data_IF_728230873179
#
_entry.id   IF_728230873179
#
_cell.length_a   1.000
_cell.length_b   1.000
_cell.length_c   1.000
_cell.angle_alpha   90.00
_cell.angle_beta   90.00
_cell.angle_gamma   90.00
#
_symmetry.space_group_name_H-M   'P 1'
#
loop_
_entity.id
_entity.type
_entity.pdbx_description
1 polymer ?
#
# COMPACT_ATOMS: atom_id res chain seq x y z
N UNK A 1 -3.95 -9.16 -18.88
CA UNK A 1 -5.24 -9.03 -18.08
C UNK A 1 -4.70 -9.23 -16.88
N UNK A 2 -4.63 -10.83 -16.11
CA UNK A 2 -4.09 -11.48 -15.03
C UNK A 2 -3.57 -10.20 -13.76
N UNK A 3 -1.92 -9.98 -14.93
CA UNK A 3 -1.30 -8.92 -13.75
C UNK A 3 -1.65 -7.88 -13.31
N UNK A 4 -2.86 -7.25 -14.47
CA UNK A 4 -3.44 -5.87 -13.96
C UNK A 4 -4.20 -6.20 -12.56
N UNK A 5 -5.77 -7.34 -12.66
CA UNK A 5 -6.14 -7.74 -12.16
C UNK A 5 -5.29 -8.00 -10.39
N UNK A 6 -4.10 -8.80 -10.17
CA UNK A 6 -3.63 -8.96 -9.38
C UNK A 6 -2.84 -8.04 -8.90
N UNK A 7 -2.43 -7.09 -9.57
CA UNK A 7 -1.83 -5.44 -8.73
C UNK A 7 -3.10 -4.46 -8.22
N UNK A 8 -4.22 -4.19 -9.08
CA UNK A 8 -5.34 -4.27 -8.22
C UNK A 8 -5.37 -4.82 -6.77
N UNK A 9 -5.75 -6.03 -6.84
CA UNK A 9 -6.18 -6.77 -5.81
C UNK A 9 -5.47 -6.80 -5.10
N UNK A 10 -4.37 -6.64 -4.86
CA UNK A 10 -3.00 -6.13 -3.81
C UNK A 10 -2.91 -5.04 -3.43
N UNK A 11 -3.36 -3.97 -4.11
CA UNK A 11 -3.38 -2.44 -3.94
C UNK A 11 -4.72 -2.11 -2.83
N UNK A 12 -5.95 -3.11 -2.86
CA UNK A 12 -6.97 -2.51 -2.22
C UNK A 12 -6.91 -3.66 -0.90
N UNK A 13 -7.10 -3.49 0.25
CA UNK A 13 -7.16 -4.61 1.67
C UNK A 13 -8.58 -3.85 2.36
N UNK A 14 -8.89 -4.94 3.00
CA UNK A 14 -10.13 -4.29 4.15
C UNK A 14 -10.22 -3.26 5.03
N UNK A 15 -8.83 -2.52 5.41
CA UNK A 15 -8.67 -1.03 5.63
C UNK A 15 -8.90 -0.20 4.42
N UNK A 16 -9.12 -0.23 3.20
CA UNK A 16 -9.39 0.78 2.43
C UNK A 16 -10.74 0.54 2.52
N UNK A 17 -11.61 -0.91 2.51
CA UNK A 17 -12.96 -0.67 2.84
C UNK A 17 -13.59 -0.07 3.58
N UNK A 18 -13.02 -0.40 4.55
CA UNK A 18 -13.48 0.19 6.07
C UNK A 18 -13.32 1.86 6.45
N UNK A 19 -12.14 2.07 5.61
CA UNK A 19 -11.48 3.49 6.38
C UNK A 19 -11.87 4.33 5.32
N UNK A 20 -12.32 4.28 4.08
CA UNK A 20 -12.34 5.33 3.58
C UNK A 20 -13.84 5.66 3.22
N UNK A 21 -15.13 4.82 3.22
CA UNK A 21 -16.43 5.28 3.67
C UNK A 21 -16.43 6.18 4.62
N UNK A 22 -15.87 5.50 6.07
CA UNK A 22 -15.81 6.24 7.16
C UNK A 22 -15.32 7.96 7.13
N UNK A 23 -13.97 7.84 6.30
CA UNK A 23 -13.42 8.90 6.09
C UNK A 23 -14.53 9.71 5.49
N UNK A 24 -15.20 9.63 4.19
CA UNK A 24 -15.65 10.19 3.10
C UNK A 24 -17.24 10.50 3.88
N UNK A 25 -17.79 9.64 4.90
CA UNK A 25 -18.51 10.10 5.19
C UNK A 25 -18.59 11.09 6.52
N UNK A 26 -17.62 11.63 7.14
CA UNK A 26 -17.01 12.34 7.99
C UNK A 26 -16.18 13.67 7.65
N UNK A 27 -15.49 13.66 6.87
CA UNK A 27 -15.21 14.92 5.89
C UNK A 27 -15.70 14.95 4.21
N UNK A 28 -16.90 14.41 3.62
CA UNK A 28 -17.09 14.50 2.66
C UNK A 28 -15.98 13.93 1.08
N UNK A 29 -16.08 15.08 0.11
CA UNK A 29 -15.24 15.07 -1.13
C UNK A 29 -14.26 15.13 -0.13
N UNK A 30 -13.40 15.84 0.53
CA UNK A 30 -11.83 16.01 0.78
C UNK A 30 -10.67 14.54 0.26
N UNK A 31 -11.24 13.50 0.52
CA UNK A 31 -10.83 12.76 0.13
C UNK A 31 -10.58 12.35 -1.46
N UNK A 32 -11.28 12.91 -2.22
CA UNK A 32 -11.39 12.90 -3.93
C UNK A 32 -9.59 13.78 -4.36
N UNK A 33 -9.56 14.47 -3.99
CA UNK A 33 -8.30 15.22 -4.24
C UNK A 33 -7.22 14.15 -4.25
N UNK A 34 -7.11 13.21 -2.97
CA UNK A 34 -6.33 12.13 -3.34
C UNK A 34 -6.24 11.19 -4.35
N UNK A 35 -7.74 10.88 -4.78
CA UNK A 35 -7.92 10.02 -5.77
C UNK A 35 -7.44 10.18 -6.80
N UNK A 36 -7.64 11.81 -7.08
CA UNK A 36 -7.13 12.26 -8.30
C UNK A 36 -5.80 12.73 -8.24
N UNK A 37 -5.04 12.24 -7.07
CA UNK A 37 -3.34 12.18 -7.02
C UNK A 37 -3.13 11.54 -7.06
N UNK A 38 -3.84 9.95 -6.83
CA UNK A 38 -3.28 8.37 -7.22
C UNK A 38 -3.43 8.23 -9.17
N UNK A 39 -4.59 9.10 -9.34
CA UNK A 39 -4.72 9.03 -10.79
C UNK A 39 -3.36 9.38 -11.78
N UNK A 40 -3.21 10.51 -11.60
CA UNK A 40 -1.85 11.35 -12.27
C UNK A 40 -0.52 10.40 -11.40
N UNK A 41 -0.22 10.04 -10.64
CA UNK A 41 0.62 9.08 -10.04
C UNK A 41 0.74 7.85 -11.14
N UNK A 42 -0.54 7.36 -11.00
CA UNK A 42 -0.42 6.44 -12.28
C UNK A 42 -0.23 6.25 -13.71
N UNK A 43 -0.44 7.34 -13.97
CA UNK A 43 -0.39 8.01 -15.27
C UNK A 43 1.67 7.89 -15.76
N UNK A 44 1.97 8.56 -14.54
CA UNK A 44 3.35 8.70 -14.47
C UNK A 44 4.41 7.88 -14.08
N UNK A 45 3.61 6.53 -13.64
CA UNK A 45 4.17 5.61 -12.99
C UNK A 45 4.21 4.20 -14.75
N UNK A 46 3.43 4.41 -15.78
CA UNK A 46 2.91 4.26 -16.69
C UNK A 46 3.32 4.22 -17.42
N UNK A 47 3.39 6.02 -18.02
CA UNK A 47 4.87 6.43 -19.06
C UNK A 47 5.76 6.50 -18.66
N UNK A 48 6.61 6.89 -17.21
CA UNK A 48 8.00 7.32 -16.95
C UNK A 48 8.89 6.37 -16.23
N UNK A 49 8.17 5.55 -15.27
CA UNK A 49 8.98 4.98 -14.34
C UNK A 49 8.92 3.60 -14.80
N UNK A 50 7.82 2.51 -15.59
CA UNK A 50 7.85 1.51 -16.04
C UNK A 50 8.94 1.65 -17.16
N UNK A 51 8.43 2.52 -18.25
CA UNK A 51 9.73 2.35 -19.35
C UNK A 51 11.08 2.50 -18.78
N UNK A 52 11.45 3.19 -18.22
CA UNK A 52 12.93 2.97 -17.45
C UNK A 52 12.97 1.90 -16.80
N UNK A 53 12.32 1.16 -15.87
CA UNK A 53 13.12 -0.14 -15.06
C UNK A 53 12.80 -1.04 -15.88
N UNK A 54 12.43 -0.84 -16.79
CA UNK A 54 12.20 -2.31 -17.98
C UNK A 54 13.46 -1.93 -18.77
N UNK A 55 13.84 -1.15 -19.18
CA UNK A 55 15.07 -0.47 -20.13
C UNK A 55 16.37 -0.93 -19.32
N UNK A 56 16.62 -0.73 -18.13
CA UNK A 56 17.25 -1.13 -16.89
C UNK A 56 17.46 -2.56 -16.31
N UNK A 57 16.44 -3.32 -16.91
CA UNK A 57 16.59 -4.25 -16.11
C UNK A 57 16.14 -5.09 -14.93
N UNK A 58 15.74 -3.88 -14.18
CA UNK A 58 16.12 -4.08 -12.65
C UNK A 58 14.87 -4.97 -12.22
N UNK A 59 15.26 -5.55 -11.30
CA UNK A 59 14.22 -6.74 -10.77
C UNK A 59 14.06 -6.06 -9.12
N UNK A 60 14.72 -5.05 -8.78
CA UNK A 60 13.93 -4.44 -7.84
C UNK A 60 14.53 -2.64 -8.21
N UNK A 61 13.19 -1.80 -7.93
CA UNK A 61 13.26 -0.55 -8.07
C UNK A 61 14.31 0.25 -7.45
N UNK A 62 14.88 -0.10 -6.09
CA UNK A 62 15.54 0.13 -5.05
C UNK A 62 17.42 -0.22 -5.80
N UNK A 63 17.39 -1.25 -6.89
CA UNK A 63 18.80 -1.02 -7.49
C UNK A 63 18.82 -0.04 -8.50
N UNK A 64 18.14 0.82 -8.86
CA UNK A 64 18.30 1.78 -9.50
C UNK A 64 18.73 2.92 -8.60
N UNK A 65 18.49 2.93 -7.07
CA UNK A 65 19.06 4.02 -6.35
C UNK A 65 20.81 3.43 -6.42
N UNK A 66 21.07 2.00 -6.49
CA UNK A 66 22.16 1.58 -6.54
C UNK A 66 23.35 2.39 -7.10
N UNK A 67 22.90 2.05 -8.62
CA UNK A 67 22.90 2.41 -10.32
C UNK A 67 23.39 4.23 -9.96
N UNK A 68 22.81 4.87 -9.35
CA UNK A 68 22.30 6.41 -9.67
C UNK A 68 22.87 7.06 -8.66
N UNK A 69 23.33 6.71 -7.06
CA UNK A 69 23.43 7.66 -6.23
C UNK A 69 24.31 6.41 -5.54
N UNK A 70 24.18 5.49 -5.14
CA UNK A 70 25.56 4.10 -4.52
C UNK A 70 24.55 3.38 -3.53
N UNK A 71 25.18 2.57 -2.76
CA UNK A 71 25.07 1.50 -2.26
C UNK A 71 24.24 2.12 -1.07
N UNK A 72 24.60 3.51 -0.24
CA UNK A 72 24.14 3.30 0.81
C UNK A 72 22.71 4.12 1.21
N UNK A 73 22.21 4.63 -0.59
CA UNK A 73 20.73 4.76 -0.85
C UNK A 73 20.14 3.84 -1.11
N UNK A 74 21.14 2.69 -2.08
CA UNK A 74 19.89 1.14 -2.34
C UNK A 74 19.77 0.98 -0.44
N UNK A 75 20.28 0.77 0.07
CA UNK A 75 20.42 0.12 1.57
C UNK A 75 19.62 0.67 2.38
N UNK A 76 19.35 2.26 2.14
CA UNK A 76 18.35 2.97 2.98
C UNK A 76 16.38 2.90 2.46
N UNK A 77 17.04 3.04 1.40
CA UNK A 77 15.65 2.69 0.45
C UNK A 77 14.91 1.63 0.92
N UNK A 78 15.65 0.21 0.51
CA UNK A 78 15.33 -0.99 0.86
C UNK A 78 14.67 -1.02 2.39
N UNK A 79 15.84 -0.41 3.08
CA UNK A 79 14.98 -0.22 4.55
C UNK A 79 14.13 0.47 5.39
N UNK A 80 13.64 1.60 4.71
CA UNK A 80 12.66 2.08 5.16
C UNK A 80 11.71 1.09 4.01
N UNK A 81 11.55 0.77 3.29
CA UNK A 81 10.77 -0.14 2.43
C UNK A 81 10.42 -1.50 3.17
N UNK A 82 11.25 -2.25 3.61
CA UNK A 82 10.98 -3.44 4.79
C UNK A 82 10.10 -2.71 6.23
N UNK A 83 10.97 -2.05 6.57
CA UNK A 83 10.13 -1.27 7.95
C UNK A 83 8.75 -0.95 7.72
N UNK A 84 8.34 0.30 6.66
CA UNK A 84 6.95 0.43 6.04
C UNK A 84 5.87 -0.93 5.49
N UNK A 85 6.50 -1.23 4.68
CA UNK A 85 5.97 -2.93 4.53
C UNK A 85 5.39 -3.80 5.70
N UNK A 86 6.35 -4.14 6.83
CA UNK A 86 5.51 -4.71 8.26
C UNK A 86 5.41 -4.06 9.04
N UNK A 87 4.82 -2.54 9.36
CA UNK A 87 4.57 -2.03 10.11
C UNK A 87 2.68 -2.48 9.11
N UNK A 88 2.55 -1.64 8.20
CA UNK A 88 1.61 -1.93 6.85
C UNK A 88 1.13 -3.11 6.62
N UNK A 89 1.69 -4.61 7.27
CA UNK A 89 0.92 -5.17 6.90
C UNK A 89 1.04 -6.06 8.61
N UNK A 90 1.07 -5.43 10.42
CA UNK A 90 0.91 -5.46 11.18
C UNK A 90 -0.46 -4.70 11.42
N UNK A 91 -0.59 -3.73 11.30
CA UNK A 91 -1.80 -2.57 10.90
C UNK A 91 -3.08 -3.31 10.16
N UNK A 92 -2.77 -3.71 8.79
CA UNK A 92 -4.00 -4.51 8.60
C UNK A 92 -4.22 -5.76 9.71
N UNK A 93 -3.45 -7.09 10.16
CA UNK A 93 -3.97 -7.39 10.53
C UNK A 93 -4.37 -7.30 12.23
N UNK A 94 -4.15 -6.18 12.53
CA UNK A 94 -4.68 -5.58 13.82
C UNK A 94 -6.00 -5.19 13.40
N UNK A 95 -6.40 -4.61 12.56
CA UNK A 95 -7.59 -3.92 12.09
C UNK A 95 -8.37 -5.23 11.91
N UNK A 96 -8.27 -6.52 10.91
CA UNK A 96 -8.45 -7.52 10.79
C UNK A 96 -8.74 -8.19 12.32
N UNK A 97 -8.51 -8.40 13.32
CA UNK A 97 -8.66 -9.07 14.25
C UNK A 97 -9.66 -8.19 15.49
N UNK A 98 -9.75 -6.78 15.25
CA UNK A 98 -10.17 -5.75 15.67
C UNK A 98 -11.97 -5.55 15.61
N UNK A 99 -11.90 -5.96 14.02
CA UNK A 99 -13.60 -6.64 13.08
C UNK A 99 -14.15 -7.40 13.90
N UNK A 100 -12.90 -8.91 13.99
CA UNK A 100 -13.20 -10.17 14.54
C UNK A 100 -13.56 -9.93 15.97
N UNK A 101 -13.10 -9.47 16.78
CA UNK A 101 -13.72 -9.10 17.68
C UNK A 101 -14.99 -8.60 18.09
N UNK A 102 -15.28 -7.78 17.90
CA UNK A 102 -16.22 -6.91 17.80
C UNK A 102 -17.95 -7.37 17.27
N UNK A 103 -17.64 -8.61 15.91
CA UNK A 103 -18.68 -8.94 15.57
C UNK A 103 -18.39 -10.45 16.25
N UNK A 104 -17.60 -10.99 16.54
CA UNK A 104 -17.70 -12.58 16.69
C UNK A 104 -16.85 -12.63 18.15
N UNK A 105 -16.11 -12.56 18.93
CA UNK A 105 -15.14 -13.01 20.11
C UNK A 105 -15.88 -12.15 21.13
N UNK A 106 -16.80 -11.29 20.60
CA UNK A 106 -17.56 -10.40 22.20
C UNK A 106 -18.83 -11.51 22.53
N UNK A 107 -19.18 -12.06 21.46
CA UNK A 107 -20.50 -12.90 21.18
C UNK A 107 -20.16 -14.10 22.45
N UNK A 108 -18.65 -14.29 21.94
CA UNK A 108 -18.51 -15.94 22.66
C UNK A 108 -17.43 -15.42 23.71
N UNK A 109 -17.24 -14.24 24.67
CA UNK A 109 -16.75 -13.71 25.87
C UNK A 109 -15.54 -13.93 25.85
N UNK A 110 -14.82 -14.29 24.59
CA UNK A 110 -13.23 -14.32 24.35
C UNK A 110 -12.55 -13.10 24.42
N UNK A 111 -11.79 -11.99 25.05
CA UNK A 111 -10.72 -10.86 24.66
C UNK A 111 -9.67 -11.47 24.20
N UNK A 112 -9.67 -10.89 22.50
CA UNK A 112 -8.25 -11.30 21.88
C UNK A 112 -7.25 -9.44 21.71
N UNK A 113 -8.08 -8.38 21.92
CA UNK A 113 -7.55 -7.36 21.61
C UNK A 113 -7.83 -6.18 23.45
#
# INVERSE_FOLDING_TARGET
>A
MLVAFGMIGTSLSGVTFVSIPGTVGSTGFQYFQVVIGYFIGYLVVAYVLLPLYYRLQLTSIYSYLQNRIGMISYKTGAFFFIVSRTLGATARLYLVVNILQIFILNHLGIPLV
#
